data_IF_980182219498
#
_entry.id   IF_980182219498
#
_cell.length_a   1.000
_cell.length_b   1.000
_cell.length_c   1.000
_cell.angle_alpha   90.00
_cell.angle_beta   90.00
_cell.angle_gamma   90.00
#
_symmetry.space_group_name_H-M   'P 1'
#
loop_
_entity.id
_entity.type
_entity.pdbx_description
1 polymer ?
#
# COMPACT_ATOMS: atom_id res chain seq x y z
N UNK A 1 -20.23 9.09 -41.77
CA UNK A 1 -21.07 8.22 -41.17
C UNK A 1 -21.69 8.42 -40.09
N UNK A 2 -22.78 7.82 -40.26
CA UNK A 2 -23.57 7.88 -38.60
C UNK A 2 -23.95 6.42 -38.18
N UNK A 3 -23.47 5.94 -36.87
CA UNK A 3 -23.68 5.10 -36.39
C UNK A 3 -25.11 5.00 -35.91
N UNK A 4 -25.74 3.77 -36.26
CA UNK A 4 -27.32 3.25 -35.79
C UNK A 4 -26.81 3.65 -33.85
N UNK A 5 -28.47 3.21 -33.54
CA UNK A 5 -28.48 3.40 -32.13
C UNK A 5 -28.09 1.65 -31.39
N UNK A 6 -28.06 0.38 -32.26
CA UNK A 6 -27.51 -0.90 -31.96
C UNK A 6 -25.94 -0.63 -32.23
N UNK A 7 -25.75 0.16 -32.62
CA UNK A 7 -24.06 0.12 -33.02
C UNK A 7 -23.25 0.85 -31.89
N UNK A 8 -24.25 2.31 -31.69
CA UNK A 8 -23.77 3.33 -30.96
C UNK A 8 -23.36 1.84 -29.31
N UNK A 9 -24.69 1.45 -28.98
CA UNK A 9 -24.76 0.41 -27.92
C UNK A 9 -23.20 -0.71 -28.21
N UNK A 10 -23.25 -1.04 -28.87
CA UNK A 10 -21.95 -2.18 -29.19
C UNK A 10 -20.72 -1.26 -29.09
N UNK A 11 -20.28 -0.33 -29.57
CA UNK A 11 -19.74 0.62 -29.04
C UNK A 11 -19.01 0.84 -27.51
N UNK A 12 -20.10 1.22 -26.92
CA UNK A 12 -20.29 1.48 -26.05
C UNK A 12 -19.90 0.55 -24.95
N UNK A 13 -20.11 -1.24 -24.97
CA UNK A 13 -19.74 -2.41 -24.84
C UNK A 13 -18.32 -2.26 -24.81
N UNK A 14 -17.55 -2.17 -26.10
CA UNK A 14 -16.69 -2.00 -26.30
C UNK A 14 -15.54 -1.39 -25.52
N UNK A 15 -16.27 0.30 -25.43
CA UNK A 15 -15.43 0.86 -24.77
C UNK A 15 -15.40 0.59 -22.98
N UNK A 16 -16.71 -0.29 -22.62
CA UNK A 16 -16.70 -0.51 -20.95
C UNK A 16 -15.54 -1.97 -20.66
N UNK A 17 -15.29 -2.95 -22.23
CA UNK A 17 -14.63 -3.78 -22.14
C UNK A 17 -12.97 -3.03 -21.97
N UNK A 18 -12.47 -1.96 -22.40
CA UNK A 18 -11.61 -1.98 -22.60
C UNK A 18 -10.71 -1.21 -23.55
N UNK A 19 -11.55 -1.16 -24.94
CA UNK A 19 -11.01 -0.51 -26.36
C UNK A 19 -10.70 0.67 -25.85
N UNK A 20 -9.96 1.00 -26.78
CA UNK A 20 -9.08 2.57 -26.97
C UNK A 20 -10.15 3.21 -27.96
N UNK A 21 -10.37 4.62 -27.86
CA UNK A 21 -10.94 5.50 -28.36
C UNK A 21 -9.92 5.40 -30.39
N UNK A 22 -8.90 5.06 -30.39
CA UNK A 22 -8.44 4.84 -31.91
C UNK A 22 -8.82 3.69 -32.17
N UNK A 23 -8.78 2.55 -31.82
CA UNK A 23 -9.52 1.19 -31.73
C UNK A 23 -10.94 1.00 -32.38
N UNK A 24 -11.75 1.82 -31.55
CA UNK A 24 -13.35 2.08 -31.79
C UNK A 24 -13.38 2.87 -33.27
N UNK A 25 -12.60 3.77 -33.51
CA UNK A 25 -12.66 4.58 -34.42
C UNK A 25 -12.17 3.57 -35.57
N UNK A 26 -10.95 2.83 -35.78
CA UNK A 26 -11.00 1.89 -37.14
C UNK A 26 -12.24 1.28 -37.28
N UNK A 27 -12.41 0.26 -36.00
CA UNK A 27 -13.46 -0.45 -35.72
C UNK A 27 -15.23 -0.67 -36.50
N UNK A 28 -15.73 1.08 -35.97
CA UNK A 28 -16.72 1.40 -36.09
C UNK A 28 -16.62 2.89 -37.33
N UNK A 29 -15.90 2.53 -38.36
CA UNK A 29 -15.17 3.93 -39.14
C UNK A 29 -15.81 5.26 -39.18
N UNK A 30 -15.89 5.71 -37.83
CA UNK A 30 -16.05 6.77 -37.29
C UNK A 30 -14.93 8.21 -36.74
N UNK A 31 -15.25 8.67 -37.09
CA UNK A 31 -14.15 10.00 -36.36
C UNK A 31 -14.19 9.76 -35.07
N UNK A 32 -12.78 9.36 -34.36
CA UNK A 32 -12.04 9.58 -32.93
C UNK A 32 -13.16 10.52 -32.03
N UNK A 33 -13.46 11.89 -32.71
CA UNK A 33 -13.63 12.72 -32.10
C UNK A 33 -15.52 12.44 -32.05
N UNK A 34 -15.83 12.12 -33.19
CA UNK A 34 -17.14 11.85 -32.79
C UNK A 34 -18.03 10.71 -31.84
N UNK A 35 -16.94 9.84 -31.44
CA UNK A 35 -16.75 9.12 -30.32
C UNK A 35 -16.90 9.74 -29.37
N UNK A 36 -15.49 10.33 -28.87
CA UNK A 36 -15.12 11.10 -27.63
C UNK A 36 -16.53 11.81 -27.58
N UNK A 37 -17.10 12.55 -28.23
CA UNK A 37 -18.14 13.56 -28.29
C UNK A 37 -19.41 12.81 -27.87
N UNK A 38 -20.08 11.55 -28.30
CA UNK A 38 -21.11 10.52 -27.74
C UNK A 38 -20.72 10.45 -25.95
N UNK A 39 -19.32 9.75 -25.99
CA UNK A 39 -19.00 9.34 -25.17
C UNK A 39 -19.13 9.82 -23.75
N UNK A 40 -18.53 11.59 -23.94
CA UNK A 40 -18.71 12.21 -22.93
C UNK A 40 -19.99 12.78 -23.05
N UNK A 41 -21.32 12.61 -23.53
CA UNK A 41 -22.32 13.41 -23.35
C UNK A 41 -23.14 11.93 -22.55
N UNK A 42 -23.07 11.00 -22.67
CA UNK A 42 -23.41 9.57 -22.05
C UNK A 42 -22.60 9.02 -21.31
N UNK A 43 -21.51 9.66 -20.46
CA UNK A 43 -20.75 9.32 -19.24
C UNK A 43 -20.10 7.97 -19.87
N UNK A 44 -19.50 7.55 -20.98
CA UNK A 44 -18.92 6.17 -20.83
C UNK A 44 -17.86 6.22 -20.02
N UNK A 45 -17.56 4.86 -19.44
CA UNK A 45 -16.02 5.13 -18.67
C UNK A 45 -15.30 3.67 -18.58
N UNK A 46 -14.24 3.20 -18.70
CA UNK A 46 -13.77 2.34 -18.94
C UNK A 46 -13.54 1.59 -17.54
N UNK A 47 -13.22 0.68 -17.31
CA UNK A 47 -13.48 -0.27 -15.55
C UNK A 47 -11.71 0.68 -15.03
N UNK A 48 -10.51 0.30 -15.72
CA UNK A 48 -9.94 1.37 -14.91
C UNK A 48 -9.99 2.28 -14.60
N UNK A 49 -10.73 3.18 -15.90
CA UNK A 49 -10.61 4.95 -15.08
C UNK A 49 -11.81 5.12 -13.97
N UNK A 50 -13.22 4.00 -13.78
CA UNK A 50 -13.67 3.92 -12.79
C UNK A 50 -12.98 3.48 -11.64
N UNK A 51 -12.26 3.12 -11.81
CA UNK A 51 -11.30 2.57 -10.39
C UNK A 51 -10.59 3.29 -9.64
N UNK A 52 -10.02 4.31 -10.82
CA UNK A 52 -8.62 5.56 -10.91
C UNK A 52 -9.74 6.79 -9.86
N UNK A 53 -11.30 6.82 -10.33
CA UNK A 53 -11.70 7.48 -9.96
C UNK A 53 -12.73 7.50 -8.76
N UNK A 54 -12.72 6.58 -8.16
CA UNK A 54 -13.36 5.87 -6.94
C UNK A 54 -12.31 5.83 -6.04
N UNK A 55 -10.64 5.85 -6.05
CA UNK A 55 -9.95 5.44 -5.40
C UNK A 55 -9.36 7.49 -5.51
N UNK A 56 -9.18 8.07 -6.40
CA UNK A 56 -8.80 9.55 -6.02
C UNK A 56 -10.61 9.67 -5.52
N UNK A 57 -11.55 9.37 -5.22
CA UNK A 57 -13.37 10.16 -4.77
C UNK A 57 -12.61 9.52 -3.12
N UNK A 58 -12.23 8.55 -2.85
CA UNK A 58 -11.58 7.68 -1.27
C UNK A 58 -10.70 8.70 -0.97
N UNK A 59 -9.78 9.30 -1.44
CA UNK A 59 -8.68 10.14 -1.05
C UNK A 59 -8.93 11.05 -0.44
N UNK A 60 -9.70 11.86 -1.72
CA UNK A 60 -10.54 13.40 -1.34
C UNK A 60 -11.41 12.93 -0.16
N UNK A 61 -12.09 12.33 -0.07
CA UNK A 61 -12.60 12.08 1.04
C UNK A 61 -11.97 11.75 2.69
N UNK A 62 -11.08 10.89 2.33
CA UNK A 62 -10.08 11.01 3.47
C UNK A 62 -9.38 12.11 3.63
N UNK A 63 -8.76 12.55 2.88
CA UNK A 63 -7.68 13.73 3.26
C UNK A 63 -8.78 15.37 3.66
N UNK A 64 -9.70 15.12 2.90
CA UNK A 64 -10.63 16.70 2.42
C UNK A 64 -10.21 17.51 1.80
N UNK A 65 -9.01 16.97 0.84
CA UNK A 65 -8.68 18.09 -0.06
C UNK A 65 -9.24 17.78 -1.71
N UNK A 66 -10.35 18.37 -1.98
CA UNK A 66 -11.13 18.40 -3.07
C UNK A 66 -10.49 19.72 -4.05
N UNK A 67 -9.89 18.95 -5.27
CA UNK A 67 -9.45 20.60 -6.24
C UNK A 67 -10.94 20.92 -6.63
N UNK A 68 -10.96 22.43 -6.60
CA UNK A 68 -9.42 23.18 -6.57
C UNK A 68 -9.52 23.62 -5.51
N UNK A 69 -8.86 23.15 -4.54
CA UNK A 69 -8.21 24.03 -3.26
C UNK A 69 -7.52 24.93 -3.05
N UNK A 70 -7.52 25.81 -2.62
CA UNK A 70 -6.47 26.83 -2.59
C UNK A 70 -5.07 26.51 -2.06
N UNK A 71 -4.09 27.17 -2.52
CA UNK A 71 -2.84 26.71 -2.05
C UNK A 71 -2.38 26.75 -0.64
N UNK A 72 -3.15 27.83 0.03
CA UNK A 72 -2.95 27.98 1.81
C UNK A 72 -3.73 26.82 2.41
N UNK A 73 -4.91 26.26 1.73
CA UNK A 73 -5.78 25.40 2.68
C UNK A 73 -5.00 23.88 2.32
N UNK A 74 -4.93 24.03 1.50
CA UNK A 74 -3.66 22.50 1.00
C UNK A 74 -2.56 22.38 2.13
N UNK A 75 -1.56 23.28 2.19
CA UNK A 75 -0.62 23.71 3.25
C UNK A 75 -1.18 23.25 4.64
N UNK A 76 -2.21 23.65 5.32
CA UNK A 76 -2.86 23.56 6.49
C UNK A 76 -3.13 22.00 6.71
N UNK A 77 -3.54 21.85 5.66
CA UNK A 77 -4.39 20.01 5.26
C UNK A 77 -2.64 19.19 5.76
N UNK A 78 -1.91 19.51 4.93
CA UNK A 78 -0.65 18.77 4.80
C UNK A 78 0.15 18.68 6.34
N UNK A 79 0.15 19.89 7.02
CA UNK A 79 0.63 20.22 8.03
C UNK A 79 -0.30 19.41 8.97
N UNK A 80 -1.95 19.26 9.38
CA UNK A 80 -2.27 18.68 9.97
C UNK A 80 -1.90 17.26 10.05
N UNK A 81 -1.91 16.78 8.38
CA UNK A 81 -1.97 15.22 8.07
C UNK A 81 -0.24 14.71 8.66
N UNK A 82 1.03 15.67 8.49
CA UNK A 82 2.03 15.40 9.09
C UNK A 82 1.95 15.26 10.89
N UNK A 83 1.60 16.51 11.73
CA UNK A 83 1.15 16.12 12.67
C UNK A 83 1.03 14.44 13.17
N UNK A 84 -0.22 14.21 12.79
CA UNK A 84 -1.13 12.39 12.92
C UNK A 84 0.22 11.85 12.52
N UNK A 85 1.21 11.63 11.36
CA UNK A 85 1.71 10.95 11.14
C UNK A 85 3.11 10.85 12.02
N UNK A 86 3.79 12.18 12.98
CA UNK A 86 4.64 12.39 13.49
C UNK A 86 4.32 12.00 15.10
N UNK A 87 3.22 11.92 15.57
CA UNK A 87 2.17 11.11 16.65
C UNK A 87 2.52 9.75 16.57
N UNK A 88 2.33 9.14 15.65
CA UNK A 88 2.25 7.71 15.27
C UNK A 88 3.81 7.34 15.58
N UNK A 89 4.68 8.26 14.72
CA UNK A 89 6.01 7.74 14.69
C UNK A 89 6.62 7.82 16.09
N UNK A 90 6.27 8.99 16.65
CA UNK A 90 6.96 8.99 18.23
C UNK A 90 6.01 8.06 19.29
N UNK A 91 4.80 7.53 19.51
CA UNK A 91 4.18 6.53 19.73
C UNK A 91 4.77 5.27 19.68
N UNK A 92 5.79 4.84 18.53
CA UNK A 92 6.12 3.73 18.29
C UNK A 92 7.21 3.83 19.03
N UNK A 93 8.00 4.87 18.63
CA UNK A 93 9.54 4.73 19.76
C UNK A 93 9.22 4.68 21.00
N UNK A 94 8.54 5.11 21.76
CA UNK A 94 8.33 5.09 22.90
C UNK A 94 7.59 3.48 23.51
N UNK A 95 6.87 3.02 22.20
CA UNK A 95 6.02 1.81 23.20
C UNK A 95 7.05 0.62 23.38
N UNK A 96 8.21 0.15 22.64
CA UNK A 96 9.67 -0.53 22.66
C UNK A 96 9.70 -0.41 24.18
N UNK A 97 9.42 0.81 25.04
CA UNK A 97 10.30 0.93 26.38
C UNK A 97 9.78 -0.21 27.11
N UNK A 98 8.62 -0.37 26.85
CA UNK A 98 7.98 -1.26 28.31
C UNK A 98 7.98 -3.02 28.11
N UNK A 99 8.65 -3.29 26.74
CA UNK A 99 8.64 -4.43 26.40
C UNK A 99 10.08 -4.56 26.70
N UNK A 100 11.24 -3.46 26.25
CA UNK A 100 12.38 -3.55 26.88
C UNK A 100 12.27 -3.82 28.34
N UNK A 101 11.57 -3.09 29.52
CA UNK A 101 11.83 -2.84 30.75
C UNK A 101 11.31 -4.49 30.85
N UNK A 102 10.08 -4.79 30.72
CA UNK A 102 9.68 -6.55 31.09
C UNK A 102 10.95 -7.62 30.05
N UNK A 103 11.69 -7.77 29.38
CA UNK A 103 12.82 -8.26 29.33
C UNK A 103 14.11 -8.15 30.14
N UNK A 104 14.04 -6.87 30.48
CA UNK A 104 15.34 -6.99 31.38
C UNK A 104 15.04 -7.12 33.09
N UNK A 105 13.94 -7.20 33.37
CA UNK A 105 13.43 -7.64 34.52
C UNK A 105 13.35 -8.92 34.45
N UNK A 106 12.75 -9.85 33.66
CA UNK A 106 13.07 -11.42 33.25
C UNK A 106 14.18 -11.50 33.27
N UNK A 107 15.27 -10.73 32.75
CA UNK A 107 16.76 -11.86 32.49
C UNK A 107 17.03 -11.41 33.92
N UNK A 108 17.08 -10.54 34.62
CA UNK A 108 17.70 -9.99 35.93
C UNK A 108 16.89 -11.41 36.84
N UNK A 109 15.71 -11.64 36.74
CA UNK A 109 15.04 -12.69 37.71
C UNK A 109 15.80 -14.13 37.23
N UNK A 110 15.76 -14.03 36.07
CA UNK A 110 16.03 -15.94 35.44
C UNK A 110 17.73 -15.69 36.05
N UNK A 111 18.60 -14.95 36.15
CA UNK A 111 19.68 -14.97 36.53
C UNK A 111 20.03 -14.79 38.12
N UNK A 112 19.22 -14.39 39.04
CA UNK A 112 19.28 -14.54 40.11
C UNK A 112 18.56 -15.95 40.93
N UNK A 113 17.57 -16.65 40.11
CA UNK A 113 17.20 -17.92 40.48
C UNK A 113 18.25 -18.84 40.97
N UNK A 114 17.51 -19.81 42.10
CA UNK A 114 18.44 -20.45 42.25
C UNK A 114 18.16 -22.41 41.99
N UNK A 115 16.80 -21.75 41.88
CA UNK A 115 16.15 -23.39 41.58
C UNK A 115 14.88 -23.29 40.07
N UNK A 116 14.80 -24.88 39.64
CA UNK A 116 14.70 -24.59 38.12
C UNK A 116 13.19 -24.27 38.31
N UNK A 117 12.42 -24.32 39.12
CA UNK A 117 11.24 -23.78 39.22
C UNK A 117 11.08 -22.16 38.96
N UNK A 118 12.43 -21.60 39.46
CA UNK A 118 12.15 -19.74 39.50
C UNK A 118 12.63 -19.33 38.13
N UNK A 119 13.50 -20.94 37.63
CA UNK A 119 14.12 -20.40 36.34
C UNK A 119 12.88 -20.33 35.25
N UNK A 120 12.19 -21.11 35.11
CA UNK A 120 11.05 -21.33 34.49
C UNK A 120 10.07 -20.73 35.00
N UNK A 121 9.72 -19.59 35.66
CA UNK A 121 8.89 -18.77 36.21
C UNK A 121 9.74 -17.60 35.42
N UNK A 122 10.40 -17.01 35.65
CA UNK A 122 11.26 -15.83 35.21
C UNK A 122 11.59 -15.83 33.17
N UNK A 123 11.82 -17.15 33.23
CA UNK A 123 11.21 -17.27 31.47
C UNK A 123 10.00 -17.57 30.62
N UNK A 124 9.19 -17.40 31.82
CA UNK A 124 8.03 -17.39 30.67
C UNK A 124 7.69 -15.74 31.09
N UNK A 125 8.06 -14.94 31.81
CA UNK A 125 8.32 -13.50 31.67
C UNK A 125 8.97 -12.94 30.18
N UNK A 126 10.23 -13.66 30.31
CA UNK A 126 11.04 -13.40 28.59
C UNK A 126 10.02 -13.88 27.64
N UNK A 127 9.88 -14.99 27.39
CA UNK A 127 8.78 -15.03 26.84
C UNK A 127 7.27 -14.23 26.33
N UNK A 128 6.84 -13.17 27.44
CA UNK A 128 5.62 -13.16 27.41
C UNK A 128 6.20 -11.70 26.77
N UNK A 129 7.50 -10.82 27.25
CA UNK A 129 8.23 -9.80 26.37
C UNK A 129 8.16 -10.19 24.79
N UNK A 130 8.75 -11.40 24.58
CA UNK A 130 9.19 -12.00 23.11
C UNK A 130 7.62 -11.90 22.24
N UNK A 131 6.65 -12.22 22.81
CA UNK A 131 5.23 -12.49 22.42
C UNK A 131 4.83 -11.22 22.13
N UNK A 132 4.91 -10.01 23.01
CA UNK A 132 4.49 -8.87 23.11
C UNK A 132 5.05 -8.00 21.91
N UNK A 133 6.31 -7.93 22.23
CA UNK A 133 7.60 -7.65 20.99
C UNK A 133 6.92 -7.94 19.44
N UNK A 134 6.53 -9.55 19.39
CA UNK A 134 6.53 -9.45 18.31
C UNK A 134 4.83 -9.22 17.73
N UNK A 135 3.99 -8.97 18.50
CA UNK A 135 2.63 -8.55 18.81
C UNK A 135 2.49 -7.02 18.26
N UNK A 136 3.66 -6.01 18.72
CA UNK A 136 3.90 -4.38 18.38
C UNK A 136 4.65 -4.61 17.41
N UNK A 137 5.52 -5.11 16.82
CA UNK A 137 5.48 -5.25 15.37
C UNK A 137 4.86 -5.10 14.48
N UNK A 138 3.99 -6.31 14.71
CA UNK A 138 2.54 -6.29 13.41
C UNK A 138 1.98 -4.96 13.98
N UNK A 139 1.23 -4.41 14.77
CA UNK A 139 0.43 -3.70 15.23
C UNK A 139 1.45 -2.41 14.12
N UNK A 140 2.75 -2.33 14.71
CA UNK A 140 3.59 -0.85 13.97
C UNK A 140 3.34 -0.88 12.39
N UNK A 141 3.86 -2.54 11.76
CA UNK A 141 3.97 -2.43 10.49
C UNK A 141 2.32 -2.17 9.70
N UNK A 142 1.31 -2.82 10.02
CA UNK A 142 -0.17 -2.26 9.57
C UNK A 142 -0.03 -0.43 9.70
N UNK A 143 0.04 -0.23 11.17
CA UNK A 143 -0.06 1.43 11.07
C UNK A 143 0.95 2.16 9.97
N UNK A 144 2.19 1.73 9.88
CA UNK A 144 3.24 2.02 9.08
C UNK A 144 2.28 1.92 7.69
N UNK A 145 1.98 0.84 7.08
CA UNK A 145 1.12 0.79 5.85
C UNK A 145 0.03 1.57 5.92
N UNK A 146 -0.93 1.86 6.89
CA UNK A 146 -1.88 2.48 6.76
C UNK A 146 -1.66 4.10 6.10
N UNK A 147 -0.56 4.50 6.91
CA UNK A 147 0.09 5.99 6.82
C UNK A 147 1.18 5.95 5.73
N UNK A 148 0.98 5.47 4.62
CA UNK A 148 2.17 5.21 3.67
C UNK A 148 3.96 5.67 4.21
N UNK A 149 3.84 5.24 5.94
CA UNK A 149 5.37 5.56 6.04
C UNK A 149 6.58 5.25 5.81
N UNK A 150 5.89 3.66 5.61
CA UNK A 150 7.43 2.97 4.76
C UNK A 150 7.11 2.56 3.43
N UNK A 151 6.51 3.61 2.55
CA UNK A 151 6.83 3.62 1.07
C UNK A 151 8.00 4.43 0.51
N UNK A 152 8.63 4.68 1.26
CA UNK A 152 10.13 4.96 0.97
C UNK A 152 11.12 3.91 1.31
N UNK A 153 10.87 2.79 0.22
CA UNK A 153 12.18 2.20 -0.06
C UNK A 153 11.68 1.16 -1.30
N UNK A 154 10.49 1.45 -1.88
CA UNK A 154 11.54 0.42 -3.76
C UNK A 154 13.10 0.41 -3.49
N UNK A 155 14.00 -0.40 -3.21
CA UNK A 155 14.85 -0.29 -3.90
C UNK A 155 14.88 -0.28 -5.45
N UNK A 156 14.51 0.74 -6.34
CA UNK A 156 15.06 0.96 -8.12
C UNK A 156 16.18 0.14 -8.59
N UNK A 157 17.25 -0.22 -6.96
CA UNK A 157 18.19 -0.85 -7.80
C UNK A 157 18.51 -1.98 -6.72
N UNK A 158 17.74 -2.94 -6.59
CA UNK A 158 18.45 -4.12 -5.99
C UNK A 158 19.12 -4.63 -7.21
N UNK A 159 20.34 -4.82 -7.23
CA UNK A 159 21.39 -5.49 -7.80
C UNK A 159 21.14 -6.70 -7.45
N UNK A 160 20.33 -7.68 -8.40
CA UNK A 160 20.36 -9.15 -7.80
C UNK A 160 21.56 -9.63 -8.41
N UNK A 161 22.72 -10.16 -7.12
CA UNK A 161 23.46 -10.90 -7.94
C UNK A 161 23.60 -12.43 -8.14
N UNK A 162 23.21 -12.79 -9.01
CA UNK A 162 22.92 -14.08 -9.11
C UNK A 162 24.27 -14.99 -9.23
N UNK A 163 24.78 -15.41 -8.14
CA UNK A 163 25.32 -16.51 -8.06
C UNK A 163 25.27 -18.10 -8.86
N UNK A 164 25.26 -18.36 -10.24
CA UNK A 164 25.40 -19.46 -10.44
C UNK A 164 27.00 -20.27 -10.09
N UNK A 165 26.27 -20.95 -9.17
CA UNK A 165 27.07 -22.19 -8.77
C UNK A 165 27.20 -23.23 -9.90
N UNK A 166 28.57 -23.21 -11.23
CA UNK A 166 28.28 -24.42 -11.76
C UNK A 166 29.29 -25.07 -10.97
N UNK A 167 27.99 -26.57 -10.41
CA UNK A 167 28.55 -27.64 -9.89
C UNK A 167 29.48 -28.51 -11.33
N UNK A 168 30.84 -28.89 -11.00
CA UNK A 168 31.57 -29.40 -12.26
C UNK A 168 31.06 -30.34 -13.23
N UNK A 169 30.45 -30.26 -14.52
CA UNK A 169 30.79 -31.67 -14.74
C UNK A 169 31.69 -32.66 -14.63
N UNK A 170 31.41 -33.85 -13.51
CA UNK A 170 32.72 -34.80 -13.78
C UNK A 170 32.45 -35.04 -15.09
N UNK A 171 33.87 -35.33 -15.65
CA UNK A 171 34.27 -35.93 -16.87
C UNK A 171 34.45 -37.53 -16.48
N UNK A 172 33.01 -37.83 -16.84
CA UNK A 172 32.97 -39.51 -17.76
C UNK A 172 33.81 -39.41 -18.39
N UNK A 173 35.12 -40.25 -18.02
CA UNK A 173 35.96 -41.72 -19.15
C UNK A 173 35.64 -42.81 -18.44
#
# INVERSE_FOLDING_TARGET
MRLSKQQWLKARHDRETGMSYDDMAKKYKVSKAAIIKHAFNENWIRPDELTKAIKKRADEKVTGIVNPVTIAKRAQIIDSEAEKVAEVIKRHRTEVNGIRERLYSGLKLHKEANTLEQKKFAFCDIQAAKVASDALLNIHRIERQAWSIDEASLPENKSVITIQRSYGLQARN
#
